data_IF_974730441048
#
_entry.id   IF_974730441048
#
_cell.length_a   1.000
_cell.length_b   1.000
_cell.length_c   1.000
_cell.angle_alpha   90.00
_cell.angle_beta   90.00
_cell.angle_gamma   90.00
#
_symmetry.space_group_name_H-M   'P 1'
#
loop_
_entity.id
_entity.type
_entity.pdbx_description
1 polymer ?
#
# COMPACT_ATOMS: atom_id res chain seq x y z
N UNK A 1 -9.77 -9.78 -5.66
CA UNK A 1 -8.87 -8.60 -6.14
C UNK A 1 -9.51 -8.14 -7.60
N UNK A 2 -9.04 -6.83 -7.77
CA UNK A 2 -9.41 -6.38 -9.12
C UNK A 2 -7.87 -5.83 -9.51
N UNK A 3 -7.01 -6.17 -10.60
CA UNK A 3 -6.03 -5.57 -11.15
C UNK A 3 -6.64 -4.49 -12.49
N UNK A 4 -5.61 -3.43 -12.73
CA UNK A 4 -5.91 -2.76 -14.02
C UNK A 4 -4.33 -2.19 -14.34
N UNK A 5 -4.13 -2.43 -15.79
CA UNK A 5 -3.05 -2.76 -16.42
C UNK A 5 -3.12 -2.37 -17.64
N UNK A 6 -1.92 -1.59 -17.74
CA UNK A 6 -1.95 -1.70 -19.81
C UNK A 6 -0.69 -2.27 -20.30
N UNK A 7 -0.10 -2.48 -21.42
CA UNK A 7 0.44 -3.18 -21.89
C UNK A 7 2.47 -3.19 -21.62
N UNK A 8 2.15 -1.89 -21.15
CA UNK A 8 3.85 -1.91 -20.37
C UNK A 8 3.36 -1.26 -18.60
N UNK A 9 2.98 -1.51 -17.58
CA UNK A 9 2.59 -1.40 -16.59
C UNK A 9 1.27 -1.09 -15.65
N UNK A 10 1.64 -1.48 -14.60
CA UNK A 10 0.14 -1.94 -13.71
C UNK A 10 -0.27 -0.66 -12.66
N UNK A 11 -1.24 -0.07 -12.96
CA UNK A 11 -2.02 1.41 -12.76
C UNK A 11 -2.89 1.05 -10.85
N UNK A 12 -3.65 -0.03 -11.17
CA UNK A 12 -4.35 -0.39 -9.99
C UNK A 12 -3.93 -2.20 -9.41
N UNK A 13 -4.30 -2.47 -8.15
CA UNK A 13 -4.34 -3.39 -7.63
C UNK A 13 -5.51 -3.41 -6.62
N UNK A 14 -6.26 -3.69 -6.37
CA UNK A 14 -7.12 -3.30 -4.93
C UNK A 14 -7.79 -4.42 -4.70
N UNK A 15 -8.36 -4.92 -3.20
CA UNK A 15 -9.90 -5.34 -2.89
C UNK A 15 -11.22 -4.69 -3.49
N UNK A 16 -11.71 -5.82 -3.67
CA UNK A 16 -12.65 -5.25 -4.05
C UNK A 16 -13.80 -4.67 -3.17
N UNK A 17 -13.69 -5.22 -1.82
CA UNK A 17 -14.28 -4.25 -0.53
C UNK A 17 -13.61 -3.43 -0.07
N UNK A 18 -12.59 -2.79 -0.85
CA UNK A 18 -11.80 -1.36 -0.17
C UNK A 18 -12.47 -0.08 0.25
N UNK A 19 -12.01 0.42 0.89
CA UNK A 19 -12.60 2.15 1.05
C UNK A 19 -12.42 3.15 -0.14
N UNK A 20 -11.23 2.86 -1.64
CA UNK A 20 -10.82 3.25 -2.20
C UNK A 20 -10.76 2.67 -3.66
N UNK A 21 -12.14 1.89 -3.78
CA UNK A 21 -11.67 0.65 -4.54
C UNK A 21 -11.98 1.82 -6.31
N UNK A 22 -11.30 1.24 -7.11
CA UNK A 22 -10.94 1.83 -8.59
C UNK A 22 -9.84 3.05 -8.62
N UNK A 23 -9.94 3.26 -7.60
CA UNK A 23 -9.38 5.33 -7.37
C UNK A 23 -10.02 5.91 -8.09
N UNK A 24 -9.96 6.52 -9.31
CA UNK A 24 -10.11 7.26 -9.83
C UNK A 24 -10.69 7.00 -11.37
N UNK A 25 -10.75 5.91 -11.26
CA UNK A 25 -10.84 5.15 -12.71
C UNK A 25 -12.69 4.67 -12.94
N UNK A 26 -13.11 4.95 -13.88
CA UNK A 26 -13.99 4.28 -14.43
C UNK A 26 -13.91 2.60 -15.05
N UNK A 27 -13.76 1.81 -13.96
CA UNK A 27 -13.49 0.42 -14.33
C UNK A 27 -14.79 -0.11 -15.19
N UNK A 28 -16.01 0.10 -15.35
CA UNK A 28 -16.98 -0.46 -15.58
C UNK A 28 -16.85 -0.26 -17.41
N UNK A 29 -16.30 0.91 -17.21
CA UNK A 29 -16.14 1.13 -18.61
C UNK A 29 -15.00 0.29 -19.59
N UNK A 30 -14.02 0.01 -19.13
CA UNK A 30 -12.74 -0.46 -19.32
C UNK A 30 -12.85 -2.38 -19.84
N UNK A 31 -12.61 -2.70 -20.64
CA UNK A 31 -12.51 -4.00 -20.92
C UNK A 31 -11.57 -5.01 -20.12
N UNK A 32 -12.74 -5.90 -19.88
CA UNK A 32 -12.14 -7.17 -18.99
C UNK A 32 -11.30 -8.52 -19.88
N UNK A 33 -10.20 -8.79 -19.55
CA UNK A 33 -9.06 -9.37 -20.06
C UNK A 33 -7.61 -9.55 -19.47
N UNK A 34 -6.86 -10.26 -20.52
CA UNK A 34 -5.85 -10.75 -20.01
C UNK A 34 -4.65 -9.94 -20.83
N UNK A 35 -3.35 -9.30 -20.59
CA UNK A 35 -2.16 -8.98 -20.87
C UNK A 35 -1.13 -9.56 -20.02
N UNK A 36 0.16 -8.86 -20.45
CA UNK A 36 1.22 -9.57 -20.27
C UNK A 36 1.29 -9.17 -18.77
N UNK A 37 0.82 -7.92 -17.79
CA UNK A 37 1.59 -7.31 -16.91
C UNK A 37 0.54 -7.91 -15.95
N UNK A 38 -0.78 -8.53 -16.46
CA UNK A 38 -1.66 -8.99 -15.86
C UNK A 38 -1.21 -10.21 -15.42
N UNK A 39 -0.87 -10.96 -15.97
CA UNK A 39 -0.24 -12.43 -15.90
C UNK A 39 1.00 -12.48 -15.15
N UNK A 40 2.10 -11.47 -15.12
CA UNK A 40 3.31 -11.13 -14.32
C UNK A 40 2.37 -10.91 -12.85
N UNK A 41 1.78 -10.29 -12.76
CA UNK A 41 1.64 -9.27 -11.00
C UNK A 41 0.84 -10.82 -10.85
N UNK A 42 -0.20 -11.50 -11.50
CA UNK A 42 -0.32 -12.93 -10.88
C UNK A 42 0.36 -13.91 -10.34
N UNK A 43 1.39 -13.80 -11.28
CA UNK A 43 2.47 -15.09 -10.95
C UNK A 43 3.28 -14.52 -9.86
N UNK A 44 3.63 -13.38 -9.49
CA UNK A 44 4.12 -12.36 -8.31
C UNK A 44 3.12 -12.62 -7.55
N UNK A 45 2.09 -11.89 -7.18
CA UNK A 45 0.89 -12.35 -6.30
C UNK A 45 1.09 -13.68 -5.63
N UNK A 46 1.16 -14.70 -6.58
CA UNK A 46 1.44 -16.07 -5.87
C UNK A 46 2.78 -16.87 -5.39
N UNK A 47 3.62 -15.97 -5.62
CA UNK A 47 5.13 -16.22 -5.39
C UNK A 47 5.12 -15.17 -3.73
N UNK A 48 4.27 -14.43 -4.19
CA UNK A 48 4.53 -13.46 -2.81
C UNK A 48 3.28 -14.25 -1.24
N UNK A 49 2.28 -14.66 -1.72
CA UNK A 49 1.01 -15.32 -1.03
C UNK A 49 2.03 -16.89 -0.54
N UNK A 50 3.44 -17.25 -1.54
CA UNK A 50 3.59 -18.48 -1.13
C UNK A 50 5.38 -18.35 -0.65
N UNK A 51 5.10 -17.03 -0.08
CA UNK A 51 6.58 -16.60 0.91
C UNK A 51 8.21 -16.87 0.40
N UNK A 52 7.95 -16.15 -1.21
CA UNK A 52 9.49 -16.77 -2.15
C UNK A 52 9.69 -14.90 -2.03
N UNK A 53 9.24 -14.23 -1.53
CA UNK A 53 9.67 -12.76 -1.39
C UNK A 53 10.47 -12.36 -3.06
N UNK A 54 9.15 -12.19 -4.17
CA UNK A 54 9.79 -11.71 -5.21
C UNK A 54 9.66 -10.14 -5.68
N UNK A 55 10.64 -10.04 -6.21
CA UNK A 55 11.19 -8.73 -6.47
C UNK A 55 9.92 -8.14 -6.76
N UNK A 56 9.63 -6.85 -6.12
CA UNK A 56 8.36 -5.97 -6.31
C UNK A 56 8.61 -4.95 -7.84
N UNK A 57 10.24 -4.67 -7.71
CA UNK A 57 10.17 -4.14 -9.37
C UNK A 57 10.21 -4.54 -10.65
N UNK A 58 9.97 -5.96 -10.68
CA UNK A 58 9.45 -6.95 -12.15
C UNK A 58 8.48 -6.54 -12.55
N UNK A 59 7.22 -5.80 -11.28
CA UNK A 59 6.47 -5.34 -12.09
C UNK A 59 6.57 -3.82 -12.29
N UNK A 60 6.45 -3.34 -13.66
CA UNK A 60 6.48 -1.90 -14.21
C UNK A 60 5.18 -1.27 -13.50
N UNK A 61 4.95 -0.38 -12.60
CA UNK A 61 3.89 0.40 -11.79
C UNK A 61 3.70 2.28 -12.33
N UNK A 62 2.42 2.53 -12.70
CA UNK A 62 2.10 3.32 -13.36
C UNK A 62 1.30 4.13 -12.03
N UNK A 63 1.66 5.12 -10.71
CA UNK A 63 0.86 5.70 -9.61
C UNK A 63 0.64 6.91 -9.94
N UNK A 64 -0.44 7.14 -11.12
CA UNK A 64 -1.18 8.05 -11.53
C UNK A 64 -1.65 8.90 -10.06
N UNK A 65 -1.14 9.55 -9.48
CA UNK A 65 -1.21 10.77 -8.82
C UNK A 65 -0.47 11.77 -7.91
N UNK A 66 -1.47 12.43 -7.59
CA UNK A 66 -0.77 14.17 -7.01
C UNK A 66 0.80 14.22 -6.95
N UNK A 67 1.65 14.46 -7.61
CA UNK A 67 2.92 14.75 -6.89
C UNK A 67 3.77 14.45 -5.53
N UNK A 68 2.77 14.98 -4.78
CA UNK A 68 3.09 14.72 -3.49
C UNK A 68 2.51 13.06 -2.97
N UNK A 69 1.52 12.67 -3.62
CA UNK A 69 0.93 11.41 -3.60
C UNK A 69 1.77 10.38 -4.08
N UNK A 70 2.08 10.80 -5.09
CA UNK A 70 3.32 10.15 -5.83
C UNK A 70 4.94 9.79 -4.76
N UNK A 71 5.35 10.86 -4.33
CA UNK A 71 6.54 11.49 -3.59
C UNK A 71 6.00 10.45 -2.06
N UNK A 72 5.25 10.14 -2.16
CA UNK A 72 5.18 9.24 -0.63
C UNK A 72 4.72 7.89 -1.17
N UNK A 73 3.59 7.46 -1.96
CA UNK A 73 2.81 6.21 -2.28
C UNK A 73 4.52 5.15 -2.60
N UNK A 74 5.27 6.17 -3.84
CA UNK A 74 6.66 5.40 -3.97
C UNK A 74 7.20 5.07 -2.94
N UNK A 75 7.78 6.23 -2.65
CA UNK A 75 7.95 5.70 -0.48
C UNK A 75 7.67 4.61 0.06
N UNK A 76 6.77 3.64 -0.34
CA UNK A 76 6.20 2.46 0.41
C UNK A 76 6.83 1.16 -0.25
N UNK A 77 7.13 1.63 -1.91
CA UNK A 77 7.81 0.60 -2.32
C UNK A 77 8.98 -0.05 -1.72
N UNK A 78 10.25 0.99 -1.70
CA UNK A 78 11.50 -0.01 -1.05
C UNK A 78 11.40 -0.38 0.73
N UNK A 79 10.01 -0.29 0.80
CA UNK A 79 10.06 -0.96 2.49
C UNK A 79 10.25 -2.19 2.10
N UNK A 80 10.89 -2.99 2.69
CA UNK A 80 11.37 -4.63 2.23
C UNK A 80 10.09 -5.21 2.80
N UNK A 81 10.06 -6.86 2.13
CA UNK A 81 9.02 -7.53 3.41
C UNK A 81 9.27 -7.97 4.87
N UNK A 82 8.68 -7.72 5.65
CA UNK A 82 8.98 -8.35 6.66
C UNK A 82 9.76 -6.73 7.89
N UNK A 83 9.04 -6.03 7.34
CA UNK A 83 9.64 -4.58 8.11
C UNK A 83 8.33 -3.93 7.81
N UNK A 84 7.91 -2.45 8.62
CA UNK A 84 7.04 -1.67 8.39
C UNK A 84 7.83 0.16 8.97
N UNK A 85 7.30 1.00 8.36
CA UNK A 85 7.20 1.89 8.83
C UNK A 85 6.22 2.95 8.98
N UNK A 86 7.10 4.30 10.27
CA UNK A 86 5.56 5.06 10.85
C UNK A 86 5.18 6.15 10.03
N UNK A 87 4.20 6.56 9.99
CA UNK A 87 3.62 7.73 8.89
C UNK A 87 4.86 9.15 9.19
N UNK A 88 5.72 9.21 10.32
CA UNK A 88 6.08 10.43 10.30
C UNK A 88 7.79 10.39 9.75
N UNK A 89 7.89 9.22 9.64
CA UNK A 89 9.13 8.62 9.11
C UNK A 89 9.26 8.28 7.68
N UNK A 90 7.63 8.02 7.00
CA UNK A 90 7.16 7.86 6.18
C UNK A 90 7.59 9.40 5.13
N UNK A 91 6.83 10.01 6.06
CA UNK A 91 7.44 11.47 5.57
C UNK A 91 8.34 11.84 5.58
N UNK A 92 9.65 11.53 6.60
CA UNK A 92 10.80 12.69 6.71
C UNK A 92 12.09 12.13 5.47
N UNK A 93 12.34 10.72 5.10
CA UNK A 93 12.92 9.96 4.02
C UNK A 93 12.07 10.31 2.37
N UNK A 94 11.17 10.97 2.04
CA UNK A 94 10.39 11.19 1.28
C UNK A 94 10.49 12.84 0.69
N UNK A 95 10.01 13.39 1.71
CA UNK A 95 10.41 14.89 1.74
C UNK A 95 11.11 15.31 2.34
N UNK A 96 12.60 15.31 2.59
CA UNK A 96 13.70 14.99 3.89
C UNK A 96 13.73 17.19 3.46
N UNK A 97 13.90 17.74 2.70
CA UNK A 97 13.86 18.99 2.27
C UNK A 97 12.20 19.66 2.73
N UNK A 98 11.53 19.12 3.05
CA UNK A 98 9.98 19.95 4.05
C UNK A 98 10.17 19.76 5.10
N UNK A 99 9.73 20.68 5.60
CA UNK A 99 9.49 20.86 7.27
C UNK A 99 8.50 20.25 7.89
N UNK A 100 9.02 19.00 8.30
CA UNK A 100 8.10 18.04 9.30
C UNK A 100 6.99 18.45 9.83
N UNK A 101 6.00 18.69 10.32
CA UNK A 101 5.09 19.16 11.18
C UNK A 101 4.03 18.40 11.85
N UNK A 102 3.00 18.19 12.47
CA UNK A 102 2.23 17.41 12.72
C UNK A 102 1.20 17.25 11.48
N UNK A 103 1.27 18.20 10.95
CA UNK A 103 0.20 18.19 9.57
C UNK A 103 0.48 16.96 8.76
N UNK A 104 2.29 17.22 8.55
CA UNK A 104 2.95 15.92 7.79
C UNK A 104 2.31 14.38 7.85
N UNK A 105 2.46 14.36 8.88
CA UNK A 105 1.71 12.78 9.18
C UNK A 105 0.56 12.74 8.97
N UNK A 106 -0.05 13.63 9.15
CA UNK A 106 -1.84 13.50 8.58
C UNK A 106 -1.93 13.27 6.87
N UNK A 107 -0.95 14.45 6.27
CA UNK A 107 -1.28 14.38 4.72
C UNK A 107 -0.26 13.38 4.59
N UNK A 108 0.82 12.93 4.58
CA UNK A 108 1.23 11.28 4.63
C UNK A 108 0.28 10.22 4.65
N UNK A 109 -0.41 10.00 5.75
CA UNK A 109 -1.25 8.87 6.23
C UNK A 109 -2.87 9.00 4.93
N UNK A 110 -3.28 10.73 4.25
CA UNK A 110 -3.71 10.90 3.42
C UNK A 110 -3.51 10.22 2.59
N UNK A 111 -2.21 10.36 1.53
CA UNK A 111 -1.62 10.27 0.74
C UNK A 111 -1.25 8.26 0.56
N UNK A 112 -0.84 7.29 1.48
CA UNK A 112 -0.95 5.75 1.73
C UNK A 112 -2.67 5.68 2.20
N UNK A 113 -3.51 6.53 2.37
CA UNK A 113 -4.77 6.01 2.05
C UNK A 113 -5.21 5.59 0.66
N UNK A 114 -5.06 6.53 0.22
CA UNK A 114 -5.18 6.48 -1.83
C UNK A 114 -4.33 5.55 -2.66
N UNK A 115 -3.65 4.92 -1.79
CA UNK A 115 -2.72 3.57 -2.79
C UNK A 115 -3.52 3.25 -3.92
N UNK A 116 -3.55 3.10 -4.65
CA UNK A 116 -4.12 2.78 -5.74
C UNK A 116 -3.53 1.08 -6.13
N UNK A 117 -2.64 0.69 -5.67
CA UNK A 117 -1.45 -0.54 -6.32
C UNK A 117 -1.07 -1.32 -4.56
N UNK A 118 -2.61 -2.04 -3.90
CA UNK A 118 -1.89 -2.63 -2.60
C UNK A 118 -0.80 -3.81 -2.79
N UNK A 119 -0.64 -4.28 -2.17
CA UNK A 119 0.62 -5.10 -1.59
C UNK A 119 1.89 -4.54 -2.38
N UNK A 120 1.48 -4.54 -3.53
CA UNK A 120 2.73 -4.48 -4.61
C UNK A 120 3.65 -3.02 -4.12
N UNK A 121 2.53 -1.87 -4.12
CA UNK A 121 2.73 -0.95 -2.70
C UNK A 121 2.59 -1.18 -1.98
N UNK A 122 3.31 -1.52 -0.42
CA UNK A 122 2.97 -2.11 0.60
C UNK A 122 2.39 -1.77 1.74
N UNK A 123 1.21 -0.25 1.66
CA UNK A 123 0.64 0.00 2.46
C UNK A 123 0.25 -0.63 3.89
N UNK A 124 0.43 -1.91 3.69
CA UNK A 124 -0.14 -2.70 5.00
C UNK A 124 1.44 -2.24 6.17
N UNK A 125 2.24 -1.94 5.47
CA UNK A 125 4.13 -2.02 6.25
C UNK A 125 3.81 -1.13 6.89
N UNK A 126 2.63 0.75 6.67
CA UNK A 126 2.87 1.65 7.23
C UNK A 126 1.67 1.27 8.99
N UNK A 127 2.75 1.99 10.01
CA UNK A 127 1.77 2.07 11.20
C UNK A 127 1.80 3.63 12.03
N UNK A 128 1.43 3.49 13.13
CA UNK A 128 1.16 4.46 13.96
C UNK A 128 3.05 4.70 14.91
N UNK A 129 3.17 6.09 14.99
CA UNK A 129 4.33 5.85 15.83
C UNK A 129 3.94 5.67 17.29
N UNK A 130 2.55 5.31 17.77
CA UNK A 130 2.23 4.69 19.26
C UNK A 130 2.41 3.00 18.54
N UNK A 131 2.77 2.65 17.56
CA UNK A 131 2.88 0.95 17.02
C UNK A 131 1.48 0.79 17.20
N UNK A 132 0.29 1.38 16.73
CA UNK A 132 -0.87 0.73 16.42
C UNK A 132 -1.13 1.00 14.86
N UNK A 133 -1.48 -0.82 14.47
CA UNK A 133 -2.23 -0.80 13.29
C UNK A 133 -3.55 0.11 13.05
N UNK A 134 -3.26 1.11 12.41
CA UNK A 134 -4.23 2.21 12.23
C UNK A 134 -3.94 2.27 10.24
N UNK A 135 -5.48 2.49 10.14
CA UNK A 135 -5.68 3.05 8.36
C UNK A 135 -5.28 2.30 7.42
N UNK A 136 -5.88 1.45 7.11
CA UNK A 136 -5.57 0.29 5.77
C UNK A 136 -6.78 0.92 4.48
N UNK A 137 -7.35 0.95 3.63
CA UNK A 137 -7.68 0.98 2.47
C UNK A 137 -8.25 -0.50 2.31
N UNK A 138 -8.04 -2.05 2.57
CA UNK A 138 -8.44 -2.91 2.37
C UNK A 138 -8.74 -3.59 3.97
N UNK A 139 -8.99 -2.66 4.97
CA UNK A 139 -9.61 -3.52 6.34
C UNK A 139 -8.30 -3.63 7.06
N UNK A 140 -8.03 -3.01 8.75
CA UNK A 140 -7.29 -4.14 9.10
C UNK A 140 -6.91 -5.32 9.43
N UNK A 141 -7.92 -6.12 9.35
CA UNK A 141 -7.55 -7.47 9.45
C UNK A 141 -6.72 -8.02 8.27
N UNK A 142 -6.66 -7.44 7.36
CA UNK A 142 -5.96 -8.25 6.03
C UNK A 142 -4.44 -7.55 6.07
N UNK A 143 -4.28 -6.06 6.45
CA UNK A 143 -2.82 -5.51 6.61
C UNK A 143 -2.42 -6.57 8.28
N UNK A 144 -3.33 -7.13 9.10
CA UNK A 144 -2.91 -7.68 10.26
C UNK A 144 -1.74 -8.96 9.39
N UNK A 145 -2.63 -9.65 8.20
CA UNK A 145 -2.70 -11.29 7.80
C UNK A 145 -1.49 -10.96 6.98
N UNK A 146 -1.30 -9.41 5.98
CA UNK A 146 -0.08 -9.51 5.20
C UNK A 146 1.19 -9.54 6.09
N UNK A 147 1.41 -8.63 7.60
CA UNK A 147 2.49 -8.21 8.46
C UNK A 147 2.84 -9.82 8.42
N UNK A 148 1.97 -10.49 9.39
CA UNK A 148 1.84 -12.08 9.68
C UNK A 148 2.87 -12.78 8.41
N UNK A 149 2.06 -12.70 7.55
CA UNK A 149 2.55 -13.52 6.53
C UNK A 149 4.25 -13.16 6.13
N UNK A 150 4.36 -12.01 6.00
CA UNK A 150 5.65 -11.33 6.00
C UNK A 150 6.60 -11.63 7.71
N UNK A 151 6.10 -11.97 8.48
CA UNK A 151 7.07 -12.75 9.47
C UNK A 151 7.21 -11.33 10.48
N UNK A 152 6.54 -10.54 10.14
CA UNK A 152 6.21 -9.12 11.69
C UNK A 152 5.20 -9.73 12.56
N UNK A 153 5.89 -9.98 13.61
CA UNK A 153 4.66 -10.09 15.09
C UNK A 153 3.75 -8.74 15.46
N UNK A 154 3.25 -8.55 14.94
CA UNK A 154 1.95 -7.29 14.73
C UNK A 154 1.05 -8.63 16.07
N UNK A 155 1.04 -7.95 17.18
CA UNK A 155 -0.03 -8.57 17.88
C UNK A 155 -1.10 -7.89 18.11
N UNK A 156 -2.37 -8.69 17.21
CA UNK A 156 -3.86 -7.97 17.40
C UNK A 156 -4.30 -7.30 18.92
N UNK A 157 -4.36 -5.88 19.10
CA UNK A 157 -4.70 -5.01 20.00
C UNK A 157 -6.03 -4.70 19.58
N UNK A 158 -7.01 -5.98 19.85
CA UNK A 158 -8.25 -5.99 20.11
C UNK A 158 -8.56 -5.53 21.58
N UNK A 159 -8.86 -3.63 21.48
CA UNK A 159 -9.57 -3.12 22.18
C UNK A 159 -10.45 -2.61 22.27
N UNK A 160 -12.08 -2.63 22.26
CA UNK A 160 -13.10 -1.99 21.87
C UNK A 160 -12.61 -0.08 22.45
N UNK A 161 -13.12 0.66 21.64
CA UNK A 161 -13.10 2.45 22.40
C UNK A 161 -14.13 2.48 23.39
N UNK A 162 -13.14 3.17 24.69
CA UNK A 162 -13.97 3.44 25.26
C UNK A 162 -13.70 4.72 25.23
N UNK A 163 -14.59 5.86 25.45
CA UNK A 163 -14.88 7.33 25.58
C UNK A 163 -13.83 7.92 26.66
N UNK A 164 -12.96 8.58 25.64
CA UNK A 164 -12.28 9.51 27.36
C UNK A 164 -11.22 8.43 28.02
N UNK A 165 -9.76 8.01 27.60
CA UNK A 165 -9.07 9.42 28.01
C UNK A 165 -7.68 9.25 27.58
N UNK A 166 -7.43 10.50 28.62
CA UNK A 166 -5.70 11.06 27.16
C UNK A 166 -4.19 9.98 27.90
N UNK A 167 -3.20 9.89 26.81
CA UNK A 167 -1.93 9.54 27.27
C UNK A 167 -2.04 8.05 27.87
N UNK A 168 -1.29 7.18 27.09
CA UNK A 168 -0.28 6.43 26.99
C UNK A 168 0.70 6.06 25.43
N UNK A 169 2.06 5.84 25.41
CA UNK A 169 2.46 5.58 24.89
C UNK A 169 3.07 4.42 24.71
N UNK A 170 2.64 3.60 23.49
CA UNK A 170 3.52 2.52 23.21
C UNK A 170 4.13 2.36 21.84
N UNK A 171 4.58 1.33 21.08
CA UNK A 171 6.08 1.49 20.10
C UNK A 171 5.63 0.15 19.48
N UNK A 172 6.03 0.77 18.13
CA UNK A 172 6.37 -0.81 17.27
C UNK A 172 7.01 -0.28 16.08
N UNK A 173 7.72 -0.36 15.39
CA UNK A 173 9.00 0.22 14.59
C UNK A 173 9.97 -0.82 13.59
N UNK A 174 9.67 -0.01 12.36
CA UNK A 174 10.43 -0.61 11.18
C UNK A 174 11.07 0.75 10.16
N UNK A 175 11.83 0.17 9.05
CA UNK A 175 12.15 1.11 7.78
C UNK A 175 12.21 0.47 6.64
N UNK A 176 12.08 1.15 5.49
CA UNK A 176 12.60 2.13 4.71
C UNK A 176 11.56 2.28 3.50
N UNK A 177 11.65 2.46 1.96
CA UNK A 177 10.80 3.36 0.85
C UNK A 177 11.78 3.93 -0.41
N UNK A 178 11.24 3.98 -1.75
CA UNK A 178 11.57 5.18 -3.03
C UNK A 178 11.95 4.83 -4.27
N UNK A 179 11.10 4.62 -5.39
CA UNK A 179 10.59 5.64 -5.88
C UNK A 179 10.05 5.58 -7.96
N UNK A 180 8.88 5.07 -8.38
CA UNK A 180 8.03 5.46 -9.54
C UNK A 180 8.39 5.67 -10.95
N UNK A 181 7.40 5.93 -11.97
CA UNK A 181 6.00 5.57 -12.29
C UNK A 181 6.02 5.80 -14.32
N UNK A 182 4.79 5.55 -14.76
CA UNK A 182 4.42 5.70 -15.96
C UNK A 182 2.97 5.26 -17.17
N UNK A 183 2.55 5.79 -17.70
CA UNK A 183 1.23 5.15 -18.79
C UNK A 183 0.83 4.64 -20.26
N UNK A 184 -0.17 3.76 -20.55
CA UNK A 184 -0.42 3.49 -21.59
C UNK A 184 -1.57 2.71 -21.30
N UNK A 185 -1.95 1.99 -22.65
CA UNK A 185 -3.29 1.61 -22.97
C UNK A 185 -4.13 -0.24 -22.10
N UNK A 186 -5.35 0.48 -21.24
CA UNK A 186 -5.44 -0.10 -20.16
C UNK A 186 -6.68 -1.33 -20.09
N UNK A 187 -6.64 -2.08 -19.28
CA UNK A 187 -7.19 -3.43 -19.27
C UNK A 187 -7.33 -3.37 -17.66
N UNK A 188 -8.86 -4.54 -17.20
CA UNK A 188 -9.04 -5.08 -15.88
C UNK A 188 -9.18 -6.70 -15.66
N UNK A 189 -9.01 -7.13 -14.63
CA UNK A 189 -9.13 -8.37 -14.49
C UNK A 189 -9.54 -9.15 -12.52
N UNK A 190 -11.04 -9.53 -12.45
CA UNK A 190 -10.90 -10.06 -11.15
C UNK A 190 -10.66 -11.28 -11.01
N UNK A 191 -9.98 -11.05 -9.50
CA UNK A 191 -9.71 -12.72 -9.29
C UNK A 191 -10.66 -12.91 -8.24
N UNK A 192 -11.17 -13.72 -8.03
CA UNK A 192 -11.89 -14.63 -6.98
C UNK A 192 -10.81 -15.44 -6.21
N UNK A 193 -11.16 -14.68 -5.05
CA UNK A 193 -10.21 -15.70 -3.63
C UNK A 193 -11.68 -16.02 -2.89
#
# INVERSE_FOLDING_TARGET
MTMLADDAALHGLWFNDQKYFGADYALDEIAVGENSIIKRTTAWLDQYFAKQDPDPHAIPLALETTPYRQRILSGLQEVPAGSTITYQELGQKAAPNQNISKGTARAVGGAVAHNPILILVPCHRVIGSDGRLTGYAGGTARKLALLQLEGVDCKEQHQPRRDGDCKQKRHIDCKPKHESAGKGAIQTKSMNQ
#
